data_IF_381216244339
#
_entry.id   IF_381216244339
#
_cell.length_a   1.000
_cell.length_b   1.000
_cell.length_c   1.000
_cell.angle_alpha   90.00
_cell.angle_beta   90.00
_cell.angle_gamma   90.00
#
_symmetry.space_group_name_H-M   'P 1'
#
loop_
_entity.id
_entity.type
_entity.pdbx_description
1 polymer ?
#
# COMPACT_ATOMS: atom_id res chain seq x y z
N UNK A 1 -53.86 46.39 47.95
CA UNK A 1 -53.48 44.63 48.57
C UNK A 1 -52.44 44.73 47.55
N UNK A 2 -51.35 44.93 48.80
CA UNK A 2 -50.14 44.73 48.22
C UNK A 2 -49.11 43.89 48.09
N UNK A 3 -49.42 42.96 47.00
CA UNK A 3 -48.29 41.58 47.29
C UNK A 3 -46.77 42.44 47.14
N UNK A 4 -46.42 42.33 47.95
CA UNK A 4 -44.46 42.39 47.78
C UNK A 4 -44.16 41.54 47.01
N UNK A 5 -42.89 41.76 45.89
CA UNK A 5 -41.92 41.55 45.91
C UNK A 5 -41.04 41.05 46.50
N UNK A 6 -41.26 39.72 46.68
CA UNK A 6 -39.94 39.04 47.61
C UNK A 6 -38.73 38.78 46.44
N UNK A 7 -38.04 39.39 46.77
CA UNK A 7 -36.24 39.69 45.97
C UNK A 7 -36.28 38.53 47.25
N UNK A 8 -35.86 37.19 46.40
CA UNK A 8 -35.15 36.23 47.00
C UNK A 8 -33.61 37.05 46.38
N UNK A 9 -33.21 37.86 47.83
CA UNK A 9 -31.52 38.43 48.16
C UNK A 9 -31.07 36.91 48.36
N UNK A 10 -30.41 36.23 47.56
CA UNK A 10 -29.30 35.09 47.43
C UNK A 10 -27.92 35.87 48.27
N UNK A 11 -27.33 35.45 49.08
CA UNK A 11 -26.00 36.09 49.64
C UNK A 11 -25.33 36.86 48.34
N UNK A 12 -24.74 37.42 48.02
CA UNK A 12 -23.99 38.54 46.97
C UNK A 12 -22.88 37.45 46.99
N UNK A 13 -22.26 36.81 47.70
CA UNK A 13 -20.99 35.63 47.88
C UNK A 13 -21.68 34.19 47.38
N UNK A 14 -22.93 34.01 47.49
CA UNK A 14 -22.93 32.71 46.62
C UNK A 14 -23.43 32.75 45.28
N UNK A 15 -24.32 33.99 44.77
CA UNK A 15 -24.34 34.57 43.34
C UNK A 15 -22.76 34.46 42.73
N UNK A 16 -21.84 35.41 43.43
CA UNK A 16 -19.95 34.98 43.01
C UNK A 16 -19.52 33.84 43.12
N UNK A 17 -20.16 32.98 43.48
CA UNK A 17 -19.28 31.61 43.75
C UNK A 17 -19.86 30.87 42.82
N UNK A 18 -20.99 30.89 42.46
CA UNK A 18 -21.75 30.60 41.40
C UNK A 18 -21.23 30.72 39.94
N UNK A 19 -21.07 32.49 39.48
CA UNK A 19 -20.09 33.33 38.47
C UNK A 19 -19.01 32.34 38.37
N UNK A 20 -18.49 32.66 39.30
CA UNK A 20 -16.88 32.16 39.41
C UNK A 20 -16.21 30.44 38.87
N UNK A 21 -17.26 29.38 39.18
CA UNK A 21 -17.66 28.32 38.92
C UNK A 21 -18.00 27.96 37.71
N UNK A 22 -19.01 28.85 37.40
CA UNK A 22 -19.51 28.30 35.66
C UNK A 22 -18.37 28.94 34.64
N UNK A 23 -17.34 30.18 35.00
CA UNK A 23 -16.48 30.34 34.12
C UNK A 23 -15.13 29.84 34.37
N UNK A 24 -14.56 29.11 35.56
CA UNK A 24 -13.90 27.75 35.81
C UNK A 24 -13.95 26.82 34.63
N UNK A 25 -15.21 26.22 34.37
CA UNK A 25 -15.99 24.74 34.06
C UNK A 25 -15.84 24.98 32.57
N UNK A 26 -15.79 26.25 32.12
CA UNK A 26 -15.80 26.93 30.85
C UNK A 26 -14.52 27.19 30.37
N UNK A 27 -13.59 27.39 30.63
CA UNK A 27 -12.12 27.44 30.89
C UNK A 27 -11.66 26.25 31.12
N UNK A 28 -12.04 25.43 31.55
CA UNK A 28 -11.53 24.07 31.32
C UNK A 28 -12.18 22.93 30.23
N UNK A 29 -13.36 23.16 29.87
CA UNK A 29 -13.49 22.88 28.68
C UNK A 29 -12.98 23.18 27.21
N UNK A 30 -12.86 24.77 27.56
CA UNK A 30 -12.47 25.47 26.37
C UNK A 30 -10.66 24.48 26.52
N UNK A 31 -10.30 24.76 27.70
CA UNK A 31 -8.67 24.04 27.29
C UNK A 31 -8.21 22.81 26.98
N UNK A 32 -9.26 21.88 27.75
CA UNK A 32 -9.19 20.10 27.47
C UNK A 32 -9.78 19.87 25.46
N UNK A 33 -10.99 21.12 24.82
CA UNK A 33 -11.03 21.18 23.74
C UNK A 33 -9.53 21.70 22.44
N UNK A 34 -8.89 22.56 23.62
CA UNK A 34 -7.82 22.93 22.54
C UNK A 34 -6.70 22.23 22.98
N UNK A 35 -6.74 21.22 23.84
CA UNK A 35 -5.37 20.13 24.16
C UNK A 35 -6.07 18.89 22.62
N UNK A 36 -6.96 18.36 23.14
CA UNK A 36 -7.37 17.41 22.08
C UNK A 36 -7.51 17.56 20.35
N UNK A 37 -7.28 19.35 19.95
CA UNK A 37 -7.49 19.93 18.95
C UNK A 37 -6.06 19.47 18.72
N UNK A 38 -5.01 20.24 19.51
CA UNK A 38 -3.90 20.00 18.88
C UNK A 38 -2.91 18.46 18.83
N UNK A 39 -3.63 17.67 19.42
CA UNK A 39 -3.09 16.04 19.64
C UNK A 39 -3.53 15.57 18.07
N UNK A 40 -4.66 15.95 17.76
CA UNK A 40 -5.38 15.80 16.42
C UNK A 40 -4.40 16.69 15.10
N UNK A 41 -4.09 17.55 15.09
CA UNK A 41 -3.24 18.39 14.57
C UNK A 41 -2.13 18.19 14.30
N UNK A 42 -1.13 17.49 15.40
CA UNK A 42 0.34 17.34 14.85
C UNK A 42 0.24 15.86 14.52
N UNK A 43 -0.67 15.04 14.26
CA UNK A 43 -0.55 13.56 13.34
C UNK A 43 -0.65 13.44 11.96
N UNK A 44 -1.32 15.37 11.80
CA UNK A 44 -2.05 15.24 10.26
C UNK A 44 -0.90 15.59 8.99
N UNK A 45 0.18 16.62 9.98
CA UNK A 45 1.05 17.22 9.00
C UNK A 45 1.63 16.34 8.48
N UNK A 46 2.02 15.23 8.98
CA UNK A 46 2.85 14.14 8.32
C UNK A 46 2.50 13.13 7.72
N UNK A 47 1.01 13.06 7.53
CA UNK A 47 0.07 11.88 6.39
C UNK A 47 0.24 12.50 5.00
N UNK A 48 1.14 12.63 4.16
CA UNK A 48 1.52 13.16 2.68
C UNK A 48 0.04 12.70 1.72
N UNK A 49 -0.74 11.23 1.81
CA UNK A 49 -1.98 11.08 1.44
C UNK A 49 -2.77 10.37 2.41
N UNK A 50 -4.11 10.76 2.17
CA UNK A 50 -4.99 10.74 2.91
C UNK A 50 -5.70 9.44 3.43
N UNK A 51 -5.81 8.42 4.55
CA UNK A 51 -5.88 7.47 4.95
C UNK A 51 -7.29 6.61 4.58
N UNK A 52 -7.04 6.41 3.29
CA UNK A 52 -8.26 5.89 2.37
C UNK A 52 -8.06 4.56 1.72
N UNK A 53 -7.42 3.81 1.97
CA UNK A 53 -6.77 2.72 1.41
C UNK A 53 -7.28 1.51 2.45
N UNK A 54 -7.96 -0.17 1.64
CA UNK A 54 -7.52 -1.24 2.33
C UNK A 54 -5.89 -1.77 3.18
N UNK A 55 -5.08 -1.62 1.87
CA UNK A 55 -4.24 -2.27 1.91
C UNK A 55 -3.32 -1.21 1.31
N UNK A 56 -1.74 -0.66 1.07
CA UNK A 56 -0.58 -0.43 0.19
C UNK A 56 0.72 -1.04 0.59
N UNK A 57 1.04 -0.92 -0.92
CA UNK A 57 2.50 -1.31 -0.81
C UNK A 57 3.43 -0.30 -0.81
N UNK A 58 4.90 -0.66 -0.64
CA UNK A 58 5.86 0.44 -0.39
C UNK A 58 5.65 1.12 -2.35
N UNK A 59 6.44 2.43 -2.08
CA UNK A 59 6.57 2.72 -3.32
C UNK A 59 7.74 2.80 -4.32
N UNK A 60 7.40 2.24 -5.62
CA UNK A 60 8.74 1.52 -6.32
C UNK A 60 8.65 2.32 -7.78
N UNK A 61 9.52 2.89 -7.96
CA UNK A 61 9.61 3.71 -9.62
C UNK A 61 8.77 4.87 -9.13
N UNK A 62 8.70 5.77 -8.42
CA UNK A 62 7.39 6.54 -8.43
C UNK A 62 5.84 6.09 -8.32
N UNK A 63 5.63 5.12 -8.36
CA UNK A 63 4.32 4.22 -8.11
C UNK A 63 4.34 3.28 -6.97
N UNK A 64 3.15 3.56 -5.97
CA UNK A 64 2.62 2.61 -5.01
C UNK A 64 1.48 1.41 -5.42
N UNK A 65 1.42 0.34 -4.89
CA UNK A 65 -0.01 -0.38 -5.15
C UNK A 65 -0.68 -0.27 -4.01
N UNK A 66 -1.99 0.20 -4.47
CA UNK A 66 -2.91 0.30 -3.04
C UNK A 66 -4.05 -0.24 -3.61
N UNK A 67 -4.86 -1.15 -2.27
CA UNK A 67 -6.23 -1.75 -2.81
C UNK A 67 -7.52 -1.04 -2.49
N UNK A 68 -8.30 -1.05 -2.99
CA UNK A 68 -9.73 0.12 -2.99
C UNK A 68 -10.82 -1.36 -3.55
N UNK A 69 -11.74 -1.01 -2.83
CA UNK A 69 -12.61 -2.25 -2.91
C UNK A 69 -12.54 -3.82 -3.67
N UNK A 70 -11.29 -4.15 -2.61
CA UNK A 70 -10.67 -5.52 -3.08
C UNK A 70 -9.90 -5.62 -4.17
N UNK A 71 -10.06 -4.61 -4.97
CA UNK A 71 -8.77 -4.87 -6.46
C UNK A 71 -7.87 -3.56 -6.42
N UNK A 72 -6.75 -4.14 -6.97
CA UNK A 72 -5.66 -3.42 -6.92
C UNK A 72 -5.34 -2.18 -7.78
N UNK A 73 -4.96 -1.37 -7.89
CA UNK A 73 -4.37 0.06 -9.02
C UNK A 73 -3.46 0.44 -8.35
N UNK A 74 -3.08 1.44 -9.06
CA UNK A 74 -1.67 2.20 -8.51
C UNK A 74 -1.45 4.20 -8.51
N UNK A 75 -0.96 4.55 -7.43
CA UNK A 75 -1.08 6.03 -7.67
C UNK A 75 0.31 6.70 -7.34
N UNK A 76 -0.07 7.76 -7.69
CA UNK A 76 1.38 8.53 -7.69
C UNK A 76 1.88 9.09 -6.04
N UNK A 77 2.55 9.39 -6.15
CA UNK A 77 3.37 10.30 -4.57
C UNK A 77 1.96 11.42 -3.80
N UNK A 78 1.41 11.84 -4.64
CA UNK A 78 0.44 12.68 -4.59
C UNK A 78 -1.01 11.95 -4.03
N UNK A 79 -0.83 10.44 -4.23
CA UNK A 79 -2.04 9.87 -4.25
C UNK A 79 -3.24 9.55 -4.76
N UNK A 80 -2.75 9.39 -6.21
CA UNK A 80 -3.59 10.40 -7.08
C UNK A 80 -3.52 9.08 -8.25
N UNK A 81 -4.68 8.14 -8.44
CA UNK A 81 -4.92 7.14 -9.63
C UNK A 81 -4.17 7.40 -10.38
N UNK A 82 -3.32 6.34 -10.87
CA UNK A 82 -2.16 6.34 -12.03
C UNK A 82 -2.94 4.98 -13.29
N UNK A 83 -2.85 4.28 -12.77
CA UNK A 83 -3.75 2.84 -12.88
C UNK A 83 -5.11 2.74 -11.83
N UNK A 84 -6.52 2.75 -12.46
CA UNK A 84 -7.60 2.14 -11.57
C UNK A 84 -7.44 1.15 -11.01
N UNK A 85 -8.20 0.86 -10.02
CA UNK A 85 -8.01 -0.46 -9.45
C UNK A 85 -9.15 -1.03 -9.84
N UNK A 86 -8.56 -2.60 -10.66
CA UNK A 86 -9.02 -3.84 -11.78
C UNK A 86 -8.21 -4.87 -11.50
N UNK A 87 -7.51 -4.69 -10.55
CA UNK A 87 -6.53 -5.97 -11.11
C UNK A 87 -6.88 -7.40 -9.80
N UNK A 88 -6.87 -8.46 -9.13
CA UNK A 88 -7.03 -9.29 -8.47
C UNK A 88 -5.63 -9.26 -6.94
N UNK A 89 -4.59 -9.23 -8.17
CA UNK A 89 -3.58 -9.03 -7.32
C UNK A 89 -2.26 -8.62 -8.26
N UNK A 90 -1.45 -7.86 -7.67
CA UNK A 90 -0.08 -6.94 -8.30
C UNK A 90 1.50 -7.25 -7.18
N UNK A 91 2.46 -6.58 -7.97
CA UNK A 91 3.86 -6.45 -7.47
C UNK A 91 4.32 -5.42 -7.68
N UNK A 92 5.05 -4.28 -6.99
CA UNK A 92 5.78 -3.23 -7.21
C UNK A 92 5.64 -3.36 -8.65
N UNK A 93 6.06 -2.03 -9.35
CA UNK A 93 7.09 -1.86 -10.21
C UNK A 93 8.62 -2.40 -10.52
N UNK A 94 9.06 -2.57 -10.99
CA UNK A 94 10.56 -3.33 -11.19
C UNK A 94 10.97 -3.04 -12.51
N UNK A 95 11.90 -2.06 -13.00
CA UNK A 95 12.72 -1.86 -14.39
C UNK A 95 11.67 -1.77 -15.37
N UNK A 96 10.54 -0.96 -15.19
CA UNK A 96 9.27 -0.19 -15.70
C UNK A 96 8.10 -1.00 -15.76
N UNK A 97 8.21 -2.43 -15.67
CA UNK A 97 7.32 -3.02 -15.62
C UNK A 97 6.58 -4.25 -14.24
N UNK A 98 5.37 -4.15 -13.59
CA UNK A 98 5.10 -4.71 -12.87
C UNK A 98 3.81 -6.00 -13.42
N UNK A 99 3.66 -6.88 -12.47
CA UNK A 99 3.11 -8.10 -12.54
C UNK A 99 2.23 -7.96 -12.06
N UNK A 100 0.67 -8.23 -12.48
CA UNK A 100 -0.22 -7.84 -12.23
C UNK A 100 -1.21 -9.39 -12.82
N UNK A 101 -2.11 -9.72 -11.71
CA UNK A 101 -3.18 -11.02 -12.08
C UNK A 101 -4.80 -10.56 -12.90
N UNK A 102 -4.88 -10.66 -13.77
CA UNK A 102 -5.98 -10.75 -14.61
C UNK A 102 -6.85 -12.19 -14.58
N UNK A 103 -7.44 -12.36 -14.53
CA UNK A 103 -8.65 -13.25 -14.96
C UNK A 103 -7.60 -15.06 -14.33
N UNK A 104 -7.00 -14.67 -13.30
CA UNK A 104 -6.53 -15.79 -12.78
C UNK A 104 -4.64 -15.82 -13.28
N UNK A 105 -4.18 -15.58 -14.38
CA UNK A 105 -2.93 -15.88 -14.79
C UNK A 105 -1.92 -14.34 -14.76
N UNK A 106 -0.71 -14.40 -14.27
CA UNK A 106 -0.15 -13.22 -14.58
C UNK A 106 0.11 -13.01 -15.40
N UNK A 107 0.25 -11.09 -15.59
CA UNK A 107 0.90 -10.77 -17.21
C UNK A 107 1.97 -9.54 -16.37
N UNK A 108 2.33 -8.86 -17.58
CA UNK A 108 3.02 -7.41 -17.02
C UNK A 108 2.37 -6.05 -17.75
N UNK A 109 2.55 -5.06 -17.00
CA UNK A 109 2.05 -3.68 -17.26
C UNK A 109 3.24 -2.98 -17.33
N UNK A 110 3.19 -1.91 -18.37
CA UNK A 110 3.86 -0.63 -17.84
C UNK A 110 3.22 0.21 -16.78
N UNK A 111 3.98 1.20 -16.41
CA UNK A 111 3.72 2.65 -15.66
C UNK A 111 2.89 3.08 -16.37
N UNK A 112 1.97 2.84 -18.02
CA UNK A 112 0.72 3.83 -18.24
C UNK A 112 -0.24 2.85 -17.94
N UNK A 113 -0.35 1.77 -17.36
CA UNK A 113 -1.71 0.83 -17.29
C UNK A 113 -1.42 -0.44 -18.65
N UNK A 114 -0.27 0.13 -19.74
CA UNK A 114 -0.62 -0.71 -20.80
C UNK A 114 -0.17 -1.67 -20.70
N UNK A 115 -1.13 -3.28 -20.94
CA UNK A 115 -0.31 -5.16 -21.20
C UNK A 115 0.78 -4.70 -22.29
N UNK A 116 2.02 -5.03 -21.23
CA UNK A 116 3.28 -5.37 -22.18
C UNK A 116 3.59 -6.64 -22.37
N UNK A 117 2.94 -7.95 -21.40
CA UNK A 117 2.95 -9.08 -21.76
C UNK A 117 1.65 -9.63 -21.22
N UNK A 118 1.02 -10.18 -22.38
CA UNK A 118 -0.32 -10.84 -21.81
C UNK A 118 -0.20 -11.90 -20.91
N UNK A 119 -1.15 -12.10 -19.95
CA UNK A 119 -1.59 -12.57 -18.92
C UNK A 119 -1.07 -14.48 -19.28
N UNK A 120 -0.26 -14.81 -18.66
CA UNK A 120 -0.36 -16.06 -19.53
C UNK A 120 0.17 -17.14 -18.14
N UNK A 121 0.64 -16.74 -17.47
CA UNK A 121 1.14 -17.05 -16.19
C UNK A 121 0.52 -17.81 -15.13
N UNK A 122 1.28 -18.69 -14.48
CA UNK A 122 0.50 -19.32 -13.46
C UNK A 122 1.07 -18.21 -12.28
N UNK A 123 2.07 -18.22 -12.13
CA UNK A 123 3.35 -17.31 -11.33
C UNK A 123 3.93 -16.19 -11.44
N UNK A 124 4.05 -15.13 -11.45
CA UNK A 124 5.22 -14.30 -12.27
C UNK A 124 5.72 -13.71 -10.94
N UNK A 125 7.38 -13.42 -10.73
CA UNK A 125 8.18 -12.34 -10.18
C UNK A 125 8.57 -10.94 -10.72
N UNK A 126 8.61 -10.35 -9.66
CA UNK A 126 8.96 -8.86 -10.76
C UNK A 126 10.55 -8.80 -11.46
N UNK A 127 10.62 -8.07 -12.45
CA UNK A 127 11.56 -8.03 -13.29
C UNK A 127 13.15 -8.02 -11.88
N UNK A 128 14.38 -8.25 -12.17
CA UNK A 128 15.52 -7.85 -12.11
C UNK A 128 16.85 -8.79 -12.83
N UNK A 129 17.37 -7.72 -13.05
CA UNK A 129 19.18 -7.50 -13.74
C UNK A 129 17.99 -8.24 -15.31
N UNK A 130 17.24 -7.34 -15.69
CA UNK A 130 16.57 -7.80 -17.04
C UNK A 130 15.71 -8.92 -17.21
N UNK A 131 15.89 -9.91 -16.04
CA UNK A 131 14.78 -11.70 -16.01
C UNK A 131 13.63 -10.86 -15.13
N UNK A 132 12.89 -11.83 -15.26
CA UNK A 132 11.71 -12.42 -14.26
C UNK A 132 11.53 -13.84 -14.19
N UNK A 133 11.44 -14.50 -13.34
CA UNK A 133 10.98 -15.73 -13.17
C UNK A 133 9.23 -16.12 -13.03
N UNK A 134 8.97 -16.47 -14.23
CA UNK A 134 7.58 -17.17 -13.81
C UNK A 134 7.22 -18.58 -14.03
N UNK A 135 6.30 -18.78 -13.70
CA UNK A 135 5.91 -20.64 -13.73
C UNK A 135 4.63 -20.51 -15.11
N UNK A 136 4.97 -21.62 -15.62
CA UNK A 136 3.89 -22.06 -16.92
C UNK A 136 3.93 -23.34 -16.61
N UNK A 137 2.82 -24.17 -17.12
CA UNK A 137 2.19 -25.52 -16.54
C UNK A 137 3.33 -26.19 -15.69
N UNK A 138 3.19 -25.67 -14.71
CA UNK A 138 3.51 -26.28 -13.10
C UNK A 138 5.57 -25.87 -13.29
N UNK A 139 5.91 -25.48 -14.24
CA UNK A 139 7.52 -25.60 -14.39
C UNK A 139 7.93 -23.89 -14.82
N UNK A 140 9.45 -23.80 -13.88
CA UNK A 140 9.38 -22.27 -13.81
C UNK A 140 10.55 -22.18 -14.63
N UNK A 141 10.64 -20.81 -15.56
CA UNK A 141 11.49 -20.12 -16.23
C UNK A 141 12.06 -18.76 -16.06
N UNK A 142 12.49 -18.28 -16.93
CA UNK A 142 12.92 -16.85 -16.67
C UNK A 142 12.29 -16.47 -18.54
N UNK A 143 11.91 -15.34 -18.38
CA UNK A 143 12.09 -14.40 -19.34
C UNK A 143 12.42 -13.10 -19.58
N UNK A 144 12.69 -12.30 -20.89
CA UNK A 144 13.04 -10.89 -20.87
C UNK A 144 11.73 -10.10 -20.22
N UNK A 145 11.87 -8.81 -20.61
CA UNK A 145 10.81 -7.41 -20.83
C UNK A 145 9.57 -7.82 -21.74
N UNK A 146 10.44 -8.73 -23.15
CA UNK A 146 9.46 -8.79 -24.15
C UNK A 146 8.68 -9.95 -23.98
N UNK A 147 9.07 -10.67 -22.99
CA UNK A 147 7.95 -12.07 -22.54
C UNK A 147 8.55 -13.64 -23.07
N UNK A 148 9.64 -12.95 -23.89
CA UNK A 148 10.18 -14.17 -24.39
C UNK A 148 11.19 -14.99 -23.57
N UNK A 149 10.85 -16.13 -23.32
CA UNK A 149 12.17 -17.49 -22.14
C UNK A 149 13.58 -16.93 -22.79
N UNK A 150 13.93 -16.78 -22.04
CA UNK A 150 15.41 -16.53 -22.23
C UNK A 150 16.17 -17.88 -21.81
N UNK A 151 15.43 -18.79 -20.40
CA UNK A 151 15.76 -19.99 -20.19
C UNK A 151 14.18 -20.71 -19.68
N UNK A 152 14.16 -21.89 -20.69
CA UNK A 152 12.74 -22.06 -21.03
C UNK A 152 11.49 -22.89 -19.17
N UNK A 153 11.03 -23.17 -19.48
CA UNK A 153 10.13 -23.36 -18.25
C UNK A 153 10.57 -24.99 -18.12
N UNK A 154 11.20 -25.54 -17.06
CA UNK A 154 11.87 -26.43 -16.96
C UNK A 154 11.70 -27.36 -15.34
N UNK A 155 12.34 -26.45 -14.60
CA UNK A 155 12.11 -26.14 -12.90
C UNK A 155 11.11 -26.69 -12.20
N UNK A 156 11.40 -27.62 -11.23
CA UNK A 156 9.92 -28.01 -10.37
C UNK A 156 9.69 -26.92 -9.23
N UNK A 157 10.39 -26.48 -8.59
CA UNK A 157 10.57 -25.32 -7.82
C UNK A 157 11.79 -24.46 -7.65
N UNK A 158 11.10 -23.36 -7.27
CA UNK A 158 12.03 -22.54 -6.99
C UNK A 158 11.55 -21.23 -5.71
N UNK A 159 12.48 -21.75 -4.89
CA UNK A 159 12.56 -21.10 -3.23
C UNK A 159 12.14 -19.18 -3.31
N UNK A 160 12.15 -18.99 -2.09
CA UNK A 160 11.94 -17.41 -2.24
C UNK A 160 12.87 -16.73 -2.77
N UNK A 161 13.83 -16.91 -3.13
CA UNK A 161 15.20 -16.54 -3.80
C UNK A 161 15.25 -16.28 -5.23
N UNK A 162 14.67 -16.20 -5.80
CA UNK A 162 13.78 -16.21 -7.33
C UNK A 162 14.95 -15.24 -8.46
N UNK A 163 15.54 -14.54 -7.93
CA UNK A 163 16.56 -13.29 -8.93
C UNK A 163 18.26 -14.43 -8.83
N UNK A 164 18.90 -13.85 -9.77
CA UNK A 164 20.38 -14.52 -9.27
C UNK A 164 21.05 -13.30 -8.10
N UNK A 165 21.58 -14.19 -7.36
CA UNK A 165 22.76 -13.69 -6.47
C UNK A 165 23.92 -14.07 -6.99
N UNK A 166 25.04 -13.41 -6.98
CA UNK A 166 26.41 -13.11 -7.22
C UNK A 166 26.38 -14.11 -9.04
N UNK A 167 25.61 -13.82 -9.96
CA UNK A 167 25.44 -14.46 -11.44
C UNK A 167 24.87 -15.80 -10.96
N UNK A 168 24.22 -16.05 -10.09
CA UNK A 168 23.87 -18.04 -9.93
C UNK A 168 22.53 -17.36 -9.10
N UNK A 169 21.64 -18.51 -9.70
CA UNK A 169 20.45 -18.85 -9.25
C UNK A 169 20.07 -20.65 -8.98
N UNK A 170 19.35 -20.62 -7.50
CA UNK A 170 19.21 -21.95 -7.62
C UNK A 170 18.14 -22.70 -7.78
N UNK A 171 18.31 -23.87 -8.74
CA UNK A 171 16.62 -24.29 -9.18
C UNK A 171 16.60 -25.97 -8.61
N UNK A 172 15.79 -26.63 -8.77
CA UNK A 172 15.46 -27.78 -8.63
C UNK A 172 14.51 -29.08 -9.83
N UNK A 173 15.16 -29.85 -10.37
CA UNK A 173 14.81 -31.08 -10.79
C UNK A 173 14.25 -32.27 -10.57
N UNK A 174 13.38 -32.60 -9.85
CA UNK A 174 13.15 -33.76 -8.96
C UNK A 174 13.02 -33.46 -8.00
N UNK A 175 14.48 -34.22 -7.11
CA UNK A 175 14.62 -34.28 -6.10
C UNK A 175 16.07 -33.39 -6.30
N UNK A 176 16.65 -33.42 -6.96
CA UNK A 176 17.86 -32.34 -7.07
C UNK A 176 18.00 -31.43 -7.29
N UNK A 177 18.84 -30.47 -6.39
CA UNK A 177 19.22 -28.65 -6.32
C UNK A 177 20.53 -28.66 -7.76
N UNK A 178 20.48 -27.36 -8.11
CA UNK A 178 21.53 -27.12 -8.94
C UNK A 178 21.36 -25.51 -9.01
N UNK A 179 22.48 -24.84 -9.72
CA UNK A 179 22.83 -23.56 -10.16
C UNK A 179 22.80 -23.31 -11.32
N UNK A 180 22.12 -22.46 -11.56
CA UNK A 180 22.08 -21.77 -13.34
C UNK A 180 23.10 -20.73 -12.91
N UNK A 181 23.34 -20.61 -14.31
CA UNK A 181 24.16 -18.78 -14.37
C UNK A 181 23.69 -17.91 -15.01
N UNK A 182 23.28 -16.39 -15.00
CA UNK A 182 22.64 -15.37 -15.26
C UNK A 182 22.92 -15.71 -16.98
N UNK A 183 22.14 -15.63 -17.72
CA UNK A 183 22.53 -15.78 -19.20
C UNK A 183 22.86 -14.09 -19.86
N UNK A 184 22.27 -12.95 -18.82
CA UNK A 184 22.99 -12.06 -19.42
C UNK A 184 24.10 -11.26 -18.64
N UNK A 185 25.20 -12.25 -17.71
CA UNK A 185 26.35 -11.83 -17.48
C UNK A 185 27.29 -12.88 -18.17
#
# INVERSE_FOLDING_TARGET
>A
MTYFLSLLRAPLKAILITVALLAAVTVCILSETQSNRAQAQGTNNAIAVPLQFEEAEKFSEGLAAVKIDKKWGYINQNGESVIPPQFKKVKPFSQGLAAVKIEGKWGYISKKGNRVIAPQFDEADSFFQGLARVKINGKYGYINKQGQFIIPAQFDEAEKTWHFAEGLARVKIGEKWGYIRNPLK
#
